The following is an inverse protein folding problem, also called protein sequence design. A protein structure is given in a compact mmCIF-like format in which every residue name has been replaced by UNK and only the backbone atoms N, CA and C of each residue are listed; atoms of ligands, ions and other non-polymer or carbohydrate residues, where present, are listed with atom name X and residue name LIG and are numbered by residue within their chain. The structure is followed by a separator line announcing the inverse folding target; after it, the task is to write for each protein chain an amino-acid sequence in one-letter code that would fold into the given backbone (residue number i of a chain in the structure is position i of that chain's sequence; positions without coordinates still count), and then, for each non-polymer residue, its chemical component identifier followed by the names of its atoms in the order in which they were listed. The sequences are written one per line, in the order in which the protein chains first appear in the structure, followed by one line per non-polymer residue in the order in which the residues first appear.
data_IF_154350372164
#
_entry.id   IF_154350372164
#
_cell.length_a   1.000
_cell.length_b   1.000
_cell.length_c   1.000
_cell.angle_alpha   90.00
_cell.angle_beta   90.00
_cell.angle_gamma   90.00
#
_symmetry.space_group_name_H-M   'P 1'
#
loop_
_entity.id
_entity.type
_entity.pdbx_description
1 polymer ?
#
# COMPACT_ATOMS: atom_id res chain seq x y z
N UNK A 1 -17.70 -2.82 8.62
CA UNK A 1 -18.34 -2.03 7.60
C UNK A 1 -17.53 -2.31 6.23
N UNK A 2 -16.68 -3.56 6.50
CA UNK A 2 -15.64 -3.57 5.41
C UNK A 2 -16.52 -4.02 3.37
N UNK A 3 -16.44 -3.66 2.50
CA UNK A 3 -16.74 -4.44 1.17
C UNK A 3 -15.54 -5.17 0.57
N UNK A 4 -16.29 -6.48 0.11
CA UNK A 4 -15.58 -7.62 -0.16
C UNK A 4 -15.97 -7.39 -2.13
N UNK A 5 -15.14 -7.75 -2.80
CA UNK A 5 -15.87 -7.88 -4.50
C UNK A 5 -16.23 -9.17 -4.64
N UNK A 6 -16.09 -9.53 -5.80
CA UNK A 6 -16.35 -10.70 -5.95
C UNK A 6 -14.99 -12.23 -6.24
N UNK A 7 -15.03 -13.35 -6.13
CA UNK A 7 -13.99 -14.00 -5.90
C UNK A 7 -12.48 -13.34 -5.27
N UNK A 8 -12.59 -12.48 -3.88
CA UNK A 8 -11.71 -12.63 -2.77
C UNK A 8 -11.72 -13.84 -1.90
N UNK A 9 -10.47 -14.24 -1.51
CA UNK A 9 -9.83 -15.07 -0.64
C UNK A 9 -9.50 -14.51 0.72
N UNK A 10 -9.34 -14.91 1.53
CA UNK A 10 -9.02 -14.74 2.70
C UNK A 10 -8.41 -15.82 3.90
N UNK A 11 -7.48 -16.05 4.17
CA UNK A 11 -6.96 -16.99 5.16
C UNK A 11 -6.88 -16.18 6.31
N UNK A 12 -5.96 -16.69 7.32
CA UNK A 12 -5.48 -15.93 8.38
C UNK A 12 -5.26 -14.83 8.48
N UNK A 13 -5.79 -13.59 7.81
CA UNK A 13 -5.07 -12.40 7.81
C UNK A 13 -5.64 -11.20 9.05
N UNK A 14 -5.84 -10.47 9.22
CA UNK A 14 -5.90 -9.07 10.32
C UNK A 14 -6.29 -7.84 9.32
N UNK A 15 -7.86 -7.79 9.29
CA UNK A 15 -8.37 -6.89 8.46
C UNK A 15 -9.07 -5.71 9.67
N UNK A 16 -9.01 -4.27 9.06
CA UNK A 16 -9.18 -3.74 9.87
C UNK A 16 -10.71 -2.82 9.84
N UNK A 17 -10.93 -1.69 9.46
CA UNK A 17 -12.39 -0.98 9.66
C UNK A 17 -12.53 -0.46 8.25
N UNK A 18 -13.44 -0.70 7.42
CA UNK A 18 -14.00 0.54 6.06
C UNK A 18 -13.16 -0.07 5.62
N UNK A 19 -12.34 -1.32 4.81
CA UNK A 19 -11.12 -2.25 4.26
C UNK A 19 -12.45 -1.76 2.90
N UNK A 20 -11.85 -1.70 1.88
CA UNK A 20 -12.08 -2.38 0.21
C UNK A 20 -11.57 -2.84 -0.31
N UNK A 21 -12.18 -4.02 -0.56
CA UNK A 21 -10.91 -5.07 -1.26
C UNK A 21 -11.54 -5.49 -2.74
N UNK A 22 -11.30 -5.53 -3.85
CA UNK A 22 -11.79 -5.16 -5.08
C UNK A 22 -11.51 -6.90 -5.68
N UNK A 23 -12.23 -7.25 -6.74
CA UNK A 23 -12.49 -8.17 -7.13
C UNK A 23 -11.39 -9.58 -7.46
N UNK A 24 -11.28 -10.35 -7.49
CA UNK A 24 -9.92 -11.47 -7.57
C UNK A 24 -8.91 -10.93 -6.79
N UNK A 25 -8.97 -10.36 -5.13
CA UNK A 25 -8.24 -10.30 -4.84
C UNK A 25 -7.49 -11.44 -3.63
N UNK A 26 -6.45 -12.03 -3.09
CA UNK A 26 -6.37 -13.44 -2.30
C UNK A 26 -5.71 -12.72 -1.31
N UNK A 27 -6.01 -12.64 -0.30
CA UNK A 27 -5.51 -12.18 0.56
C UNK A 27 -5.08 -13.34 1.67
N UNK A 28 -4.12 -13.46 1.54
CA UNK A 28 -3.37 -14.74 2.59
C UNK A 28 -2.95 -14.65 3.91
N UNK A 29 -2.68 -15.32 4.69
CA UNK A 29 -1.90 -15.68 5.95
C UNK A 29 -0.90 -14.42 6.28
N UNK A 30 -0.69 -14.32 7.44
CA UNK A 30 0.24 -13.30 8.14
C UNK A 30 0.11 -11.39 7.27
N UNK A 31 -1.37 -11.63 6.68
CA UNK A 31 -1.37 -9.87 6.31
C UNK A 31 -1.86 -9.46 7.10
N UNK A 32 -1.28 -7.97 7.20
CA UNK A 32 -2.22 -7.34 8.31
C UNK A 32 -2.35 -5.91 7.59
N UNK A 33 -3.84 -5.56 7.09
CA UNK A 33 -4.47 -4.54 6.91
C UNK A 33 -5.48 -3.92 7.31
N UNK A 34 -4.32 -2.52 7.66
CA UNK A 34 -5.28 -1.60 8.43
C UNK A 34 -6.70 -0.77 8.36
N UNK A 35 -7.27 0.33 9.14
CA UNK A 35 -8.24 0.79 8.55
C UNK A 35 -8.38 1.72 7.04
N UNK A 36 -9.50 1.95 6.22
CA UNK A 36 -9.16 2.78 5.24
C UNK A 36 -8.53 2.43 3.93
N UNK A 37 -8.00 1.23 4.29
CA UNK A 37 -7.24 0.57 2.92
C UNK A 37 -8.10 0.26 1.67
N UNK A 38 -7.56 0.51 0.54
CA UNK A 38 -8.54 0.21 -1.38
C UNK A 38 -7.00 -0.91 -1.02
N UNK A 39 -7.83 -1.85 -1.62
CA UNK A 39 -7.47 -2.88 -2.76
C UNK A 39 -7.89 -3.17 -3.61
N UNK A 40 -6.91 -2.39 -4.55
CA UNK A 40 -7.34 -2.30 -6.14
C UNK A 40 -7.98 -3.67 -6.76
N UNK A 41 -8.83 -3.86 -8.00
CA UNK A 41 -9.02 -4.90 -8.40
C UNK A 41 -7.36 -5.80 -9.24
N UNK A 42 -7.80 -7.43 -8.64
CA UNK A 42 -6.97 -8.07 -8.56
C UNK A 42 -5.07 -7.58 -8.63
N UNK A 43 -5.48 -7.17 -7.32
CA UNK A 43 -3.69 -6.90 -7.05
C UNK A 43 -3.21 -8.15 -6.44
N UNK A 44 -2.25 -8.64 -6.14
CA UNK A 44 -1.53 -9.34 -5.71
C UNK A 44 -0.43 -9.16 -4.62
N UNK A 45 -0.99 -10.19 -3.19
CA UNK A 45 -0.48 -10.25 -2.19
C UNK A 45 0.46 -11.80 -2.66
N UNK A 46 1.60 -11.55 -1.82
CA UNK A 46 2.65 -12.90 -1.48
C UNK A 46 2.90 -13.30 -0.16
N UNK A 47 3.46 -14.53 -0.06
CA UNK A 47 3.48 -14.62 1.41
C UNK A 47 4.52 -15.44 1.98
N UNK A 48 5.23 -15.84 0.66
CA UNK A 48 6.72 -16.92 0.76
C UNK A 48 7.69 -16.65 0.08
N UNK A 49 8.92 -16.04 -0.51
CA UNK A 49 9.95 -15.79 -0.71
C UNK A 49 10.70 -16.21 -1.95
N UNK A 50 10.56 -17.69 -1.68
CA UNK A 50 11.47 -18.16 -2.52
C UNK A 50 10.40 -20.08 -2.74
N UNK A 51 9.17 -20.23 -2.81
CA UNK A 51 8.48 -21.06 -2.98
C UNK A 51 8.85 -22.20 -4.20
N UNK A 52 8.75 -23.12 -3.60
CA UNK A 52 8.94 -24.60 -4.58
C UNK A 52 8.10 -25.96 -4.10
N UNK A 53 7.89 -25.83 -5.05
CA UNK A 53 6.02 -27.26 -5.40
C UNK A 53 7.33 -28.32 -3.86
N UNK A 54 8.46 -28.96 -4.24
CA UNK A 54 8.29 -29.88 -3.39
C UNK A 54 9.12 -29.68 -1.65
N UNK A 55 8.86 -28.81 -1.54
CA UNK A 55 9.61 -28.17 -0.31
C UNK A 55 8.37 -27.65 0.45
N UNK A 56 7.56 -27.62 1.92
CA UNK A 56 7.03 -27.08 2.34
C UNK A 56 7.67 -26.29 3.18
N UNK A 57 6.93 -24.95 3.09
CA UNK A 57 7.37 -23.48 3.30
C UNK A 57 6.82 -23.07 4.30
N UNK A 58 5.60 -23.61 4.56
CA UNK A 58 4.63 -22.97 5.70
C UNK A 58 5.00 -22.31 6.83
N UNK A 59 5.68 -22.70 7.60
CA UNK A 59 6.40 -21.93 8.73
C UNK A 59 7.73 -20.84 8.09
N UNK A 60 7.33 -20.52 6.89
CA UNK A 60 8.72 -18.86 6.44
C UNK A 60 7.41 -18.20 5.76
N UNK A 61 6.13 -17.79 6.34
CA UNK A 61 5.25 -16.96 5.46
C UNK A 61 5.45 -15.70 6.54
N UNK A 62 5.77 -14.43 5.62
CA UNK A 62 6.35 -13.44 5.81
C UNK A 62 4.86 -12.26 6.05
N UNK A 63 5.20 -11.51 7.33
CA UNK A 63 4.06 -10.59 7.37
C UNK A 63 4.50 -9.41 6.65
N UNK A 64 2.98 -9.42 6.11
CA UNK A 64 3.10 -7.62 4.91
C UNK A 64 2.07 -7.09 6.17
N UNK A 65 2.62 -5.71 6.27
CA UNK A 65 1.75 -4.64 6.84
C UNK A 65 1.21 -3.69 5.66
N UNK A 66 0.10 -3.65 5.52
CA UNK A 66 -0.77 -2.56 4.76
C UNK A 66 -1.36 -1.20 5.70
N UNK A 67 -0.53 0.02 5.88
CA UNK A 67 -0.90 1.02 7.02
C UNK A 67 -2.33 1.51 6.55
N UNK A 68 -2.49 2.55 7.59
CA UNK A 68 -4.31 2.87 7.54
C UNK A 68 -4.27 4.26 6.27
N UNK A 69 -5.24 3.72 5.19
CA UNK A 69 -5.61 4.62 4.28
C UNK A 69 -5.04 4.47 3.42
N UNK A 70 -3.64 3.35 3.08
CA UNK A 70 -2.85 2.91 2.14
C UNK A 70 -4.01 2.51 1.03
N UNK A 71 -3.59 2.90 -0.41
CA UNK A 71 -4.18 2.52 -1.69
C UNK A 71 -3.16 1.31 -2.36
N UNK A 72 -3.78 0.31 -2.52
CA UNK A 72 -2.55 -0.81 -3.66
C UNK A 72 -3.38 -0.62 -4.73
N UNK A 73 -3.22 -0.02 -6.45
CA UNK A 73 -3.79 -0.42 -7.39
C UNK A 73 -3.81 -1.70 -8.15
N UNK A 74 -4.83 -1.63 -9.04
CA UNK A 74 -5.54 -2.82 -9.78
C UNK A 74 -3.89 -3.33 -10.44
N UNK A 75 -3.56 -4.35 -10.13
CA UNK A 75 -2.64 -5.83 -10.59
C UNK A 75 -1.43 -5.22 -10.35
N UNK A 76 -1.01 -4.47 -9.33
CA UNK A 76 -0.02 -4.26 -8.58
C UNK A 76 0.16 -5.74 -7.75
N UNK A 77 1.40 -5.77 -7.60
CA UNK A 77 1.92 -6.97 -6.87
C UNK A 77 3.03 -6.68 -5.23
N UNK A 78 2.79 -7.02 -4.35
CA UNK A 78 3.46 -7.02 -3.26
C UNK A 78 4.43 -8.17 -2.61
N UNK A 79 5.82 -8.40 -2.87
CA UNK A 79 6.62 -8.79 -2.57
C UNK A 79 6.50 -9.03 -0.94
N UNK A 80 6.57 -10.34 -0.20
CA UNK A 80 5.88 -10.43 1.08
C UNK A 80 7.07 -9.77 2.00
N UNK A 81 6.62 -9.35 3.48
CA UNK A 81 8.07 -8.58 4.20
C UNK A 81 8.04 -7.66 4.10
N UNK A 82 7.28 -6.99 3.70
CA UNK A 82 7.10 -5.15 3.68
C UNK A 82 5.94 -4.58 4.34
N UNK A 83 6.20 -3.18 4.36
CA UNK A 83 5.28 -2.30 4.97
C UNK A 83 5.18 -1.34 4.35
N UNK A 84 3.58 -1.22 3.92
CA UNK A 84 3.51 0.23 3.26
C UNK A 84 2.87 0.88 3.53
N UNK A 85 3.26 2.09 3.74
CA UNK A 85 3.26 2.99 4.92
C UNK A 85 1.58 4.07 4.55
N UNK A 86 1.51 4.73 5.82
CA UNK A 86 0.26 5.58 6.13
C UNK A 86 0.13 6.27 4.77
N UNK A 87 -1.22 6.42 4.18
CA UNK A 87 -1.56 7.23 2.85
C UNK A 87 -1.05 7.33 1.83
N UNK A 88 0.25 5.97 1.74
CA UNK A 88 0.74 5.56 0.23
C UNK A 88 0.01 5.35 -0.14
N UNK A 89 0.22 5.71 -2.58
CA UNK A 89 -0.59 5.35 -3.04
C UNK A 89 0.39 4.72 -4.11
N UNK A 90 0.10 3.29 -4.19
CA UNK A 90 0.56 2.38 -5.47
C UNK A 90 0.15 2.01 -6.34
N UNK A 91 0.65 2.59 -7.67
CA UNK A 91 -0.17 2.90 -9.09
C UNK A 91 -0.28 1.43 -9.95
N UNK A 92 -0.89 1.35 -10.65
CA UNK A 92 -1.66 0.06 -10.86
C UNK A 92 -0.49 -0.84 -11.72
N UNK A 93 -0.27 -1.34 -11.25
CA UNK A 93 0.82 -2.24 -12.06
C UNK A 93 2.34 -2.42 -11.57
N UNK A 94 2.21 -2.13 -10.73
CA UNK A 94 3.33 -2.03 -10.02
C UNK A 94 4.01 -3.19 -9.09
N UNK A 95 5.67 -3.38 -9.56
CA UNK A 95 6.02 -4.51 -8.16
C UNK A 95 6.36 -3.99 -7.76
N UNK A 96 6.23 -4.17 -6.20
CA UNK A 96 6.88 -3.39 -4.55
C UNK A 96 7.18 -4.56 -4.20
N UNK A 97 8.66 -4.38 -3.62
CA UNK A 97 9.64 -4.91 -3.55
C UNK A 97 10.57 -4.75 -1.99
N UNK A 98 9.74 -3.81 -1.38
CA UNK A 98 10.69 -2.91 -0.41
C UNK A 98 9.56 -2.13 0.16
N UNK A 99 9.93 -1.86 1.17
CA UNK A 99 9.04 -0.94 2.52
C UNK A 99 8.83 0.18 1.34
N UNK A 100 7.83 0.62 1.96
CA UNK A 100 7.22 2.36 1.36
C UNK A 100 6.63 3.06 2.45
N UNK A 101 7.29 4.73 2.13
CA UNK A 101 7.43 5.58 3.35
C UNK A 101 5.74 6.09 3.54
N UNK A 102 5.42 6.67 4.12
CA UNK A 102 4.35 7.39 4.47
C UNK A 102 3.84 8.13 3.16
N UNK A 103 2.95 8.79 2.52
CA UNK A 103 2.15 9.29 1.61
C UNK A 103 3.29 9.35 0.49
N UNK A 104 4.00 8.62 -0.09
CA UNK A 104 4.95 8.46 -1.08
C UNK A 104 3.97 7.48 -1.95
N UNK A 105 4.23 8.29 -3.46
CA UNK A 105 3.34 7.91 -4.71
C UNK A 105 4.58 6.59 -5.29
N UNK A 106 4.20 5.67 -5.52
CA UNK A 106 4.82 4.40 -6.27
C UNK A 106 4.47 4.25 -7.29
N UNK A 107 5.56 3.79 -8.03
CA UNK A 107 5.02 3.60 -9.73
C UNK A 107 6.09 2.37 -10.31
N UNK A 108 6.05 1.83 -11.10
CA UNK A 108 6.53 0.67 -11.93
C UNK A 108 7.03 -0.33 -11.79
N UNK A 109 7.79 -1.19 -12.26
CA UNK A 109 8.70 -2.74 -12.31
C UNK A 109 9.85 -2.35 -12.59
N UNK A 110 10.90 -2.97 -11.65
CA UNK A 110 10.82 -2.42 -10.27
C UNK A 110 10.19 -1.67 -9.69
N UNK A 111 9.01 -0.88 -8.67
CA UNK A 111 8.38 -0.13 -8.19
C UNK A 111 9.55 1.00 -8.14
N UNK A 112 9.49 2.24 -7.73
CA UNK A 112 10.34 3.28 -7.03
C UNK A 112 9.20 4.28 -6.72
N UNK A 113 9.65 5.01 -6.02
CA UNK A 113 8.86 6.66 -5.80
C UNK A 113 8.56 7.53 -6.67
N UNK A 114 7.80 7.97 -6.79
CA UNK A 114 7.91 9.21 -8.24
C UNK A 114 7.18 10.68 -8.02
N UNK A 115 6.80 10.66 -6.52
CA UNK A 115 6.09 11.75 -5.93
C UNK A 115 5.68 11.37 -4.66
N UNK A 116 4.72 11.94 -4.06
CA UNK A 116 4.02 11.92 -3.06
C UNK A 116 2.25 12.04 -2.93
N UNK A 117 1.75 11.51 -2.71
CA UNK A 117 -0.36 11.86 -2.39
C UNK A 117 -0.80 11.84 -1.09
N UNK A 118 -1.68 12.96 -1.04
CA UNK A 118 -2.10 13.19 -0.19
C UNK A 118 -3.59 12.56 0.53
N UNK A 119 -4.13 12.26 1.85
CA UNK A 119 -5.23 11.82 2.06
C UNK A 119 -6.35 11.68 0.74
N UNK A 120 -6.06 12.91 0.41
CA UNK A 120 -7.78 13.05 -0.59
C UNK A 120 -7.60 12.55 -1.59
N UNK A 121 -6.25 11.81 -2.00
CA UNK A 121 -5.58 11.26 -3.39
C UNK A 121 -5.21 11.92 -4.41
N UNK A 122 -4.94 13.44 -4.01
CA UNK A 122 -4.25 14.13 -4.92
C UNK A 122 -2.79 14.31 -4.76
N UNK A 123 -2.17 14.43 -6.33
CA UNK A 123 -0.56 14.31 -5.90
C UNK A 123 0.00 15.68 -5.36
N UNK A 124 1.11 15.35 -4.04
CA UNK A 124 1.45 16.88 -3.54
C UNK A 124 2.62 17.11 -4.15
N UNK A 125 2.26 18.18 -4.99
CA UNK A 125 3.89 19.11 -6.01
C UNK A 125 4.37 19.60 -4.94
N UNK A 126 5.30 18.92 -4.54
CA UNK A 126 7.02 18.73 -3.80
C UNK A 126 7.61 18.18 -4.36
N UNK A 127 8.96 18.40 -4.59
CA UNK A 127 10.01 17.23 -4.60
C UNK A 127 10.50 15.68 -3.98
N UNK A 128 11.02 15.01 -4.29
CA UNK A 128 11.24 13.61 -3.78
C UNK A 128 11.96 14.44 -2.10
N UNK A 129 12.51 15.00 -2.40
CA UNK A 129 13.24 15.90 -1.04
C UNK A 129 13.64 17.01 -0.82
N UNK A 130 13.44 17.73 0.14
CA UNK A 130 13.81 19.45 0.54
C UNK A 130 13.21 19.75 1.93
N UNK A 131 12.75 20.84 1.54
CA UNK A 131 11.62 21.74 2.93
C UNK A 131 11.45 22.40 2.06
N UNK A 132 9.93 21.69 1.83
CA UNK A 132 8.80 22.34 1.32
C UNK A 132 7.63 22.20 1.99
N UNK A 133 6.46 22.83 1.72
CA UNK A 133 5.15 23.21 2.30
C UNK A 133 3.86 22.67 1.22
N UNK A 134 2.97 22.02 1.27
CA UNK A 134 1.84 22.31 0.03
C UNK A 134 0.67 22.27 0.79
N UNK A 135 -0.18 22.92 0.18
CA UNK A 135 -2.02 23.26 0.85
C UNK A 135 -3.01 22.28 -0.10
N UNK A 136 -3.64 20.87 0.17
CA UNK A 136 -4.34 20.28 -0.72
C UNK A 136 -5.49 21.61 -0.66
N UNK A 137 -5.77 21.64 -2.33
CA UNK A 137 -6.57 22.66 -2.71
C UNK A 137 -8.10 22.05 -2.23
N UNK A 138 -8.23 20.85 -2.26
CA UNK A 138 -9.44 19.98 -2.17
C UNK A 138 -10.09 19.77 -0.80
N UNK A 139 -8.97 19.82 -0.05
CA UNK A 139 -8.93 20.01 1.95
C UNK A 139 -8.62 20.79 2.74
N UNK A 140 -7.75 21.94 2.27
CA UNK A 140 -7.28 22.97 3.26
C UNK A 140 -5.98 22.32 4.32
N UNK A 141 -5.66 21.08 3.94
CA UNK A 141 -4.83 19.96 4.98
C UNK A 141 -3.21 20.51 3.81
N UNK A 142 -2.25 20.72 5.40
CA UNK A 142 -1.04 21.11 4.75
C UNK A 142 -0.23 20.05 4.94
N UNK A 143 0.71 20.35 4.24
CA UNK A 143 1.73 18.74 4.01
C UNK A 143 2.97 19.46 4.07
N UNK A 144 4.37 18.65 4.85
CA UNK A 144 5.79 19.58 4.46
C UNK A 144 6.58 18.43 4.98
N UNK A 145 6.94 18.90 3.69
CA UNK A 145 8.56 17.68 3.24
C UNK A 145 9.59 18.15 4.33
N UNK A 146 10.10 17.15 4.97
CA UNK A 146 11.07 17.28 5.50
C UNK A 146 12.33 16.29 5.70
N UNK A 147 13.35 16.83 4.81
CA UNK A 147 14.39 15.76 4.05
C UNK A 147 13.88 15.03 3.10
N UNK A 148 13.99 13.82 3.22
CA UNK A 148 12.70 12.62 2.34
C UNK A 148 11.38 12.00 2.78
N UNK A 149 10.82 12.68 3.79
CA UNK A 149 9.84 12.33 4.45
C UNK A 149 8.89 13.38 4.72
N UNK A 150 7.45 13.36 3.96
CA UNK A 150 6.51 13.82 4.03
C UNK A 150 5.48 13.67 5.64
N UNK A 151 5.48 14.78 6.00
CA UNK A 151 4.46 14.84 6.83
C UNK A 151 3.02 15.44 6.87
N UNK A 152 2.03 15.21 6.91
CA UNK A 152 0.62 16.26 7.31
C UNK A 152 0.84 16.85 8.79
N UNK A 153 0.32 17.96 8.65
CA UNK A 153 0.62 19.25 9.72
C UNK A 153 -0.55 19.25 9.89
N UNK A 154 -1.51 19.35 9.38
CA UNK A 154 -3.22 20.11 9.78
C UNK A 154 -4.04 19.36 8.92
#
# INVERSE_FOLDING_TARGET
NCSFGQNVYIGKAKIGNFVKVQNNVSIYDNIIIEDYVFCGPSMVFTNVYNPRSAINRKNEYKHTIIRYGATLGANCTLVCGIEIGTFSFIAAGALVNRNVKPYALIAGTPARQIGWMSTYGERVDVPLSGNEEWECPHTGEIYKLEGEDLKRLI
#
